data_IF_482303220963
#
_entry.id   IF_482303220963
#
_cell.length_a   1.000
_cell.length_b   1.000
_cell.length_c   1.000
_cell.angle_alpha   90.00
_cell.angle_beta   90.00
_cell.angle_gamma   90.00
#
_symmetry.space_group_name_H-M   'P 1'
#
loop_
_entity.id
_entity.type
_entity.pdbx_description
1 polymer ?
#
# COMPACT_ATOMS: atom_id res chain seq x y z
N UNK A 1 -19.92 37.24 -1.37
CA UNK A 1 -18.63 36.30 -1.76
C UNK A 1 -18.98 35.74 -3.02
N UNK A 2 -18.36 35.72 -3.92
CA UNK A 2 -18.38 35.21 -5.62
C UNK A 2 -17.15 34.18 -5.33
N UNK A 3 -17.79 33.15 -5.34
CA UNK A 3 -16.70 31.81 -5.20
C UNK A 3 -15.53 31.82 -6.54
N UNK A 4 -14.52 32.32 -6.42
CA UNK A 4 -13.49 32.31 -7.52
C UNK A 4 -12.92 30.24 -7.72
N UNK A 5 -13.61 29.77 -8.88
CA UNK A 5 -13.42 28.52 -9.55
C UNK A 5 -11.71 28.21 -9.23
N UNK A 6 -11.80 26.75 -8.39
CA UNK A 6 -10.03 26.17 -8.16
C UNK A 6 -9.57 26.26 -9.51
N UNK A 7 -8.22 26.89 -9.97
CA UNK A 7 -8.12 26.30 -10.73
C UNK A 7 -7.00 25.39 -10.91
N UNK A 8 -6.77 24.36 -11.61
CA UNK A 8 -5.97 23.17 -11.78
C UNK A 8 -4.43 23.66 -11.26
N UNK A 9 -3.75 23.59 -10.29
CA UNK A 9 -2.51 23.24 -10.17
C UNK A 9 -1.53 23.35 -11.71
N UNK A 10 -0.86 24.54 -11.83
CA UNK A 10 -0.04 24.14 -13.13
C UNK A 10 1.17 23.84 -12.74
N UNK A 11 1.32 22.64 -11.85
CA UNK A 11 2.12 21.84 -11.58
C UNK A 11 1.69 20.55 -12.30
N UNK A 12 0.69 20.31 -12.54
CA UNK A 12 0.05 19.09 -13.08
C UNK A 12 0.82 18.83 -14.89
N UNK A 13 1.45 19.68 -15.58
CA UNK A 13 1.91 19.37 -16.76
C UNK A 13 3.68 19.11 -16.75
N UNK A 14 3.82 19.35 -15.85
CA UNK A 14 5.49 19.60 -15.29
C UNK A 14 6.18 18.25 -15.70
N UNK A 15 5.73 17.18 -15.69
CA UNK A 15 6.56 16.01 -16.19
C UNK A 15 5.27 15.37 -17.92
N UNK A 16 5.85 15.82 -18.57
CA UNK A 16 5.05 15.62 -20.43
C UNK A 16 5.26 14.02 -20.75
N UNK A 17 7.14 13.72 -20.20
CA UNK A 17 7.12 12.62 -20.62
C UNK A 17 6.86 11.47 -19.71
N UNK A 18 6.26 11.77 -18.93
CA UNK A 18 5.60 10.74 -17.82
C UNK A 18 4.52 9.91 -18.91
N UNK A 19 4.47 9.15 -19.26
CA UNK A 19 3.35 8.41 -19.80
C UNK A 19 2.28 8.10 -18.50
N UNK A 20 0.50 8.95 -18.71
CA UNK A 20 -0.14 8.46 -18.09
C UNK A 20 -0.39 6.82 -17.74
N UNK A 21 0.25 5.99 -17.34
CA UNK A 21 0.64 4.32 -17.02
C UNK A 21 -1.41 4.47 -16.26
N UNK A 22 -2.09 4.15 -17.34
CA UNK A 22 -3.47 3.54 -16.56
C UNK A 22 -3.33 2.81 -15.70
N UNK A 23 -2.71 2.71 -14.95
CA UNK A 23 -2.56 1.36 -13.34
C UNK A 23 -2.85 2.28 -12.51
N UNK A 24 -3.68 2.60 -11.36
CA UNK A 24 -4.06 2.64 -10.56
C UNK A 24 -2.70 2.35 -9.36
N UNK A 25 -1.78 1.78 -9.42
CA UNK A 25 -0.95 0.19 -8.78
C UNK A 25 -1.74 -0.06 -7.74
N UNK A 26 -3.10 -0.04 -7.39
CA UNK A 26 -3.98 -0.81 -6.34
C UNK A 26 -3.84 -2.37 -6.78
N UNK A 27 -3.35 -2.82 -7.98
CA UNK A 27 -3.49 -4.05 -8.88
C UNK A 27 -1.89 -4.97 -8.09
N UNK A 28 -0.85 -3.68 -7.48
CA UNK A 28 -0.26 -4.32 -6.68
C UNK A 28 -0.61 -4.30 -5.22
N UNK A 29 -1.45 -4.13 -4.78
CA UNK A 29 -1.77 -3.98 -2.92
C UNK A 29 -1.78 -4.96 -2.53
N UNK A 30 -1.73 -5.70 -1.33
CA UNK A 30 -1.68 -6.71 -1.08
C UNK A 30 -2.42 -6.60 -0.07
N UNK A 31 -3.59 -7.06 0.46
CA UNK A 31 -4.70 -7.38 1.43
C UNK A 31 -4.87 -8.30 2.63
N UNK A 32 -4.60 -8.35 3.73
CA UNK A 32 -4.45 -9.33 4.86
C UNK A 32 -4.89 -8.77 6.45
N UNK A 33 -5.34 -9.75 6.52
CA UNK A 33 -5.69 -9.95 8.29
C UNK A 33 -5.12 -10.24 9.30
N UNK A 34 -4.79 -9.78 10.31
CA UNK A 34 -4.03 -10.18 12.20
C UNK A 34 -4.62 -9.64 12.41
N UNK A 35 -4.31 -9.99 14.19
CA UNK A 35 -4.75 -9.52 15.38
C UNK A 35 -4.17 -8.47 15.71
N UNK A 36 -5.07 -7.21 16.05
CA UNK A 36 -4.57 -6.40 16.09
C UNK A 36 -3.62 -5.61 17.07
N UNK A 37 -3.54 -6.67 18.36
CA UNK A 37 -1.97 -6.78 19.26
C UNK A 37 -0.42 -6.83 18.26
N UNK A 38 -0.77 -7.43 16.85
CA UNK A 38 0.74 -7.67 16.17
C UNK A 38 0.73 -6.52 15.09
N UNK A 39 -0.10 -5.78 15.10
CA UNK A 39 0.42 -4.60 14.07
C UNK A 39 1.57 -3.78 13.57
N UNK A 40 2.20 -3.75 14.38
CA UNK A 40 3.18 -2.84 14.98
C UNK A 40 4.52 -3.89 14.90
N UNK A 41 4.13 -5.35 14.99
CA UNK A 41 4.99 -6.15 15.28
C UNK A 41 5.28 -6.74 13.58
N UNK A 42 4.54 -6.29 12.93
CA UNK A 42 4.09 -6.86 11.65
C UNK A 42 4.97 -5.80 10.58
N UNK A 43 4.33 -4.38 11.21
CA UNK A 43 4.94 -3.04 10.38
C UNK A 43 6.59 -3.30 10.56
N UNK A 44 6.96 -3.87 11.50
CA UNK A 44 8.67 -3.31 11.81
C UNK A 44 9.24 -4.36 10.67
N UNK A 45 8.98 -5.18 11.11
CA UNK A 45 9.47 -6.76 9.85
C UNK A 45 9.05 -5.77 8.52
N UNK A 46 7.99 -5.41 7.62
CA UNK A 46 8.15 -5.02 6.83
C UNK A 46 8.85 -3.82 6.30
N UNK A 47 8.98 -3.09 7.22
CA UNK A 47 10.32 -1.73 7.21
C UNK A 47 11.50 -2.25 7.13
N UNK A 48 11.77 -3.43 7.93
CA UNK A 48 13.08 -4.09 7.90
C UNK A 48 13.58 -4.72 6.70
N UNK A 49 12.52 -5.22 6.13
CA UNK A 49 12.57 -5.90 4.70
C UNK A 49 12.79 -4.87 3.50
N UNK A 50 13.75 -3.73 4.10
CA UNK A 50 14.02 -2.21 2.94
C UNK A 50 12.55 -1.94 2.39
N UNK A 51 11.99 -2.06 3.51
CA UNK A 51 10.64 -0.43 3.40
C UNK A 51 9.76 -1.57 1.99
N UNK A 52 9.56 -2.90 2.15
CA UNK A 52 9.30 -3.60 0.70
C UNK A 52 7.75 -2.81 0.20
N UNK A 53 6.63 -2.23 1.59
CA UNK A 53 6.11 -1.48 1.42
C UNK A 53 5.40 -0.88 2.20
N UNK A 54 4.48 0.05 1.94
CA UNK A 54 3.88 1.36 2.78
C UNK A 54 2.46 -0.01 3.78
N UNK A 55 2.45 -0.49 4.99
CA UNK A 55 1.44 -1.13 5.58
C UNK A 55 0.84 -0.16 6.18
N UNK A 56 -1.15 0.08 6.04
CA UNK A 56 -1.75 0.50 6.10
C UNK A 56 -2.88 -0.42 7.06
N UNK A 57 -3.61 -0.03 8.39
CA UNK A 57 -4.75 -0.39 9.11
C UNK A 57 -5.82 -0.51 8.21
N UNK A 58 -6.61 -0.99 7.57
CA UNK A 58 -7.99 -0.48 6.95
C UNK A 58 -8.84 -0.23 7.96
N UNK A 59 -9.43 -1.45 9.16
CA UNK A 59 -9.91 -1.16 9.92
C UNK A 59 -9.53 -1.52 11.29
N UNK A 60 -10.63 -1.47 12.19
CA UNK A 60 -10.12 -2.26 14.13
C UNK A 60 -9.96 -3.75 14.12
N UNK A 61 -10.54 -3.97 13.15
CA UNK A 61 -10.69 -5.70 13.43
C UNK A 61 -9.36 -6.49 12.69
N UNK A 62 -8.27 -5.76 12.49
CA UNK A 62 -7.41 -5.94 11.98
C UNK A 62 -6.87 -6.03 10.65
N UNK A 63 -7.93 -5.92 9.55
CA UNK A 63 -7.86 -5.49 8.19
C UNK A 63 -6.85 -4.76 8.09
N UNK A 64 -5.84 -4.89 7.35
CA UNK A 64 -4.38 -4.12 6.84
C UNK A 64 -4.13 -4.41 4.88
N UNK A 65 -3.51 -3.53 4.41
CA UNK A 65 -3.59 -3.83 2.81
C UNK A 65 -2.11 -3.19 3.68
N UNK A 66 -0.80 -3.86 2.29
CA UNK A 66 0.11 -3.43 1.96
C UNK A 66 0.39 -3.15 0.57
N UNK A 67 0.47 -1.46 0.31
CA UNK A 67 1.02 -1.05 -0.89
C UNK A 67 2.77 -0.95 -1.26
N UNK A 68 2.68 -2.49 -2.17
CA UNK A 68 4.13 -2.23 -3.08
C UNK A 68 3.98 -1.84 -4.22
N UNK A 69 4.99 -1.94 -4.99
CA UNK A 69 5.48 -1.89 -6.47
C UNK A 69 4.74 -3.26 -7.18
N UNK A 70 4.29 -3.16 -8.42
CA UNK A 70 4.00 -4.53 -9.12
C UNK A 70 5.09 -5.73 -9.49
N UNK A 71 6.46 -4.74 -9.36
CA UNK A 71 7.70 -5.89 -9.46
C UNK A 71 7.87 -6.40 -7.78
N UNK A 72 7.46 -5.71 -6.81
CA UNK A 72 7.94 -6.32 -5.25
C UNK A 72 6.72 -7.42 -4.65
N UNK A 73 5.39 -7.41 -5.39
CA UNK A 73 4.43 -7.99 -4.81
C UNK A 73 4.57 -9.31 -4.62
N UNK A 74 5.32 -10.03 -5.36
CA UNK A 74 5.18 -11.81 -5.17
C UNK A 74 6.38 -11.64 -3.90
N UNK A 75 7.27 -10.72 -3.47
CA UNK A 75 7.72 -11.06 -3.02
C UNK A 75 7.36 -10.22 -1.50
N UNK A 76 6.10 -9.29 -1.73
CA UNK A 76 5.34 -8.81 -0.37
C UNK A 76 4.41 -10.28 -0.32
N UNK A 77 3.98 -10.93 -1.05
CA UNK A 77 2.94 -12.25 -0.79
C UNK A 77 3.65 -13.68 0.00
N UNK A 78 5.35 -13.65 -0.26
CA UNK A 78 6.36 -14.41 -0.02
C UNK A 78 6.54 -14.21 1.28
N UNK A 79 6.74 -12.78 1.99
CA UNK A 79 7.40 -12.77 3.34
C UNK A 79 5.62 -12.91 3.75
N UNK A 80 4.92 -12.01 3.90
CA UNK A 80 3.60 -12.21 4.30
C UNK A 80 3.20 -13.85 4.42
N UNK A 81 3.18 -14.56 3.81
CA UNK A 81 2.91 -16.18 3.79
C UNK A 81 4.04 -16.89 4.97
N UNK A 82 5.01 -16.79 4.87
CA UNK A 82 5.86 -16.74 6.01
C UNK A 82 5.87 -16.43 7.05
N UNK A 83 4.99 -15.37 7.18
CA UNK A 83 4.71 -15.41 8.84
C UNK A 83 2.58 -15.60 9.24
N UNK A 84 2.51 -16.67 8.60
CA UNK A 84 1.13 -17.29 8.20
C UNK A 84 0.78 -17.45 9.98
N UNK A 85 1.27 -17.22 10.68
CA UNK A 85 1.34 -17.58 12.26
C UNK A 85 0.64 -16.40 12.69
N UNK A 86 0.46 -15.37 12.45
CA UNK A 86 0.02 -14.04 12.72
C UNK A 86 -0.67 -13.07 11.60
N UNK A 87 -0.58 -14.00 10.41
CA UNK A 87 -1.44 -13.44 8.81
C UNK A 87 -2.22 -14.11 8.38
N UNK A 88 -3.16 -13.53 7.98
CA UNK A 88 -3.83 -14.24 6.80
C UNK A 88 -3.98 -13.36 5.46
N UNK A 89 -3.42 -13.50 4.29
CA UNK A 89 -3.87 -13.12 3.36
C UNK A 89 -5.19 -13.12 2.62
N UNK A 90 -5.55 -11.54 2.26
CA UNK A 90 -7.18 -11.78 1.40
C UNK A 90 -6.91 -12.56 -0.09
N UNK A 91 -7.75 -13.32 -0.47
CA UNK A 91 -7.63 -13.85 -2.04
C UNK A 91 -7.84 -12.25 -3.60
#
# INVERSE_FOLDING_TARGET
>A
MSGTSLEPSKSIGAFTDVPDLATSGEEAYVYFHLEPKYTNYINRIIEGYEYLGVMTSIDVNGRCMLRCTPSTRPLAIELLSSLSDYITIED
#
